data_IF_212701342351
#
_entry.id   IF_212701342351
#
_cell.length_a   1.000
_cell.length_b   1.000
_cell.length_c   1.000
_cell.angle_alpha   90.00
_cell.angle_beta   90.00
_cell.angle_gamma   90.00
#
_symmetry.space_group_name_H-M   'P 1'
#
loop_
_entity.id
_entity.type
_entity.pdbx_description
1 polymer ?
#
# COMPACT_ATOMS: atom_id res chain seq x y z
N UNK A 1 13.03 3.79 -20.76
CA UNK A 1 13.62 2.70 -20.08
C UNK A 1 12.52 1.87 -19.33
N UNK A 2 11.75 1.06 -20.31
CA UNK A 2 10.54 0.24 -20.04
C UNK A 2 10.52 -0.11 -18.92
N UNK A 3 9.13 0.02 -18.58
CA UNK A 3 8.75 -1.20 -16.92
C UNK A 3 9.17 -2.05 -17.28
N UNK A 4 9.79 -2.81 -16.04
CA UNK A 4 9.74 -4.41 -16.01
C UNK A 4 8.75 -5.12 -15.70
N UNK A 5 8.23 -6.58 -16.12
CA UNK A 5 7.15 -7.11 -15.92
C UNK A 5 7.11 -7.49 -14.11
N UNK A 6 8.08 -7.62 -13.53
CA UNK A 6 7.62 -7.23 -12.27
C UNK A 6 7.45 -5.70 -11.33
N UNK A 7 7.86 -4.76 -11.94
CA UNK A 7 7.54 -3.23 -11.69
C UNK A 7 6.06 -2.97 -12.13
N UNK A 8 5.14 -3.34 -13.33
CA UNK A 8 4.01 -3.37 -13.80
C UNK A 8 3.57 -4.65 -12.69
N UNK A 9 3.78 -6.06 -12.17
CA UNK A 9 3.11 -6.55 -11.11
C UNK A 9 3.04 -5.93 -10.08
N UNK A 10 3.88 -5.22 -9.48
CA UNK A 10 3.99 -4.24 -8.14
C UNK A 10 2.54 -3.12 -8.24
N UNK A 11 2.97 -2.71 -9.82
CA UNK A 11 1.38 -1.60 -9.79
C UNK A 11 0.70 -2.48 -9.86
N UNK A 12 -0.17 -3.74 -10.18
CA UNK A 12 -1.26 -4.59 -10.42
C UNK A 12 -1.77 -4.06 -9.17
N UNK A 13 -0.94 -5.27 -8.27
CA UNK A 13 -1.08 -5.47 -6.93
C UNK A 13 -1.21 -4.47 -6.47
N UNK A 14 -0.73 -3.31 -5.97
CA UNK A 14 -1.16 -2.27 -5.23
C UNK A 14 -2.09 -1.73 -5.64
N UNK A 15 -2.42 -1.23 -7.00
CA UNK A 15 -3.95 -0.48 -7.02
C UNK A 15 -4.97 -1.61 -7.00
N UNK A 16 -4.66 -2.74 -6.58
CA UNK A 16 -5.38 -4.04 -6.36
C UNK A 16 -6.37 -4.81 -7.47
N UNK A 17 -5.96 -4.21 -8.79
CA UNK A 17 -6.28 -5.29 -9.70
C UNK A 17 -6.32 -6.66 -9.80
N UNK A 18 -7.55 -7.44 -9.95
CA UNK A 18 -7.27 -8.89 -9.84
C UNK A 18 -5.76 -9.72 -10.65
N UNK A 19 -5.41 -10.91 -10.35
CA UNK A 19 -3.91 -11.41 -11.06
C UNK A 19 -4.60 -12.20 -12.12
N UNK A 20 -4.37 -11.80 -13.37
CA UNK A 20 -4.55 -12.11 -15.03
C UNK A 20 -4.16 -11.20 -15.89
N UNK A 21 -3.82 -12.53 -17.11
CA UNK A 21 -2.90 -11.84 -17.66
C UNK A 21 -3.02 -10.58 -18.83
N UNK A 22 -4.84 -10.58 -18.67
CA UNK A 22 -5.23 -9.15 -19.02
C UNK A 22 -5.19 -7.87 -18.76
N UNK A 23 -4.77 -7.98 -17.20
CA UNK A 23 -4.64 -6.66 -16.34
C UNK A 23 -2.89 -6.28 -16.58
N UNK A 24 -2.32 -7.37 -16.77
CA UNK A 24 -1.19 -6.86 -16.64
C UNK A 24 -0.61 -6.61 -18.50
N UNK A 25 -1.21 -7.05 -19.24
CA UNK A 25 -1.10 -6.86 -20.31
C UNK A 25 -1.31 -4.57 -20.52
N UNK A 26 -3.19 -4.77 -20.18
CA UNK A 26 -3.68 -3.32 -20.03
C UNK A 26 -2.38 -2.36 -19.34
N UNK A 27 -2.21 -2.64 -18.25
CA UNK A 27 -0.98 -1.77 -17.19
C UNK A 27 0.31 -1.86 -18.15
N UNK A 28 0.97 -2.64 -18.93
CA UNK A 28 2.20 -2.67 -19.74
C UNK A 28 1.99 -1.30 -20.55
N UNK A 29 0.63 -1.96 -21.39
CA UNK A 29 -0.07 -1.02 -22.44
C UNK A 29 0.04 0.72 -21.68
N UNK A 30 -0.71 0.80 -20.89
CA UNK A 30 -0.84 2.14 -20.20
C UNK A 30 0.77 2.78 -19.95
N UNK A 31 1.49 2.26 -19.17
CA UNK A 31 2.63 2.27 -18.53
C UNK A 31 3.60 2.91 -19.42
N UNK A 32 3.41 1.94 -20.45
CA UNK A 32 4.31 2.55 -22.49
C UNK A 32 3.87 3.79 -22.91
N UNK A 33 2.24 4.16 -22.87
CA UNK A 33 1.89 5.09 -23.52
C UNK A 33 1.98 6.80 -22.49
N UNK A 34 1.66 6.42 -21.20
CA UNK A 34 1.90 7.68 -20.11
C UNK A 34 3.90 8.09 -19.40
N UNK A 35 4.40 6.88 -19.82
CA UNK A 35 5.05 7.12 -18.73
C UNK A 35 6.55 7.52 -19.97
N UNK A 36 6.62 9.06 -19.57
CA UNK A 36 8.10 9.28 -19.63
C UNK A 36 9.11 8.92 -19.19
N UNK A 37 10.54 9.17 -19.11
CA UNK A 37 11.53 8.78 -18.48
C UNK A 37 11.76 9.12 -17.13
N UNK A 38 10.69 10.74 -16.36
CA UNK A 38 10.96 11.22 -15.33
C UNK A 38 10.13 10.37 -14.46
N UNK A 39 8.90 10.53 -14.90
CA UNK A 39 7.21 9.69 -14.48
C UNK A 39 7.78 8.39 -14.41
N UNK A 40 8.34 7.30 -15.30
CA UNK A 40 9.25 5.86 -14.77
C UNK A 40 10.00 6.45 -13.51
N UNK A 41 10.85 6.88 -13.65
CA UNK A 41 11.56 7.54 -12.19
C UNK A 41 10.87 7.29 -10.82
N UNK A 42 9.58 8.42 -11.30
CA UNK A 42 9.23 8.62 -10.34
C UNK A 42 8.29 7.36 -9.44
N UNK A 43 7.62 6.71 -10.40
CA UNK A 43 6.59 5.52 -10.15
C UNK A 43 7.79 4.59 -9.54
N UNK A 44 8.92 4.24 -10.10
CA UNK A 44 9.92 3.45 -9.33
C UNK A 44 10.64 3.19 -7.67
N UNK A 45 10.38 5.04 -7.58
CA UNK A 45 10.58 5.42 -6.63
C UNK A 45 9.62 5.12 -5.77
N UNK A 46 8.14 5.65 -5.93
CA UNK A 46 6.99 4.88 -5.08
C UNK A 46 7.07 3.47 -4.81
N UNK A 47 6.95 2.40 -5.99
CA UNK A 47 7.39 1.50 -5.26
C UNK A 47 8.44 0.56 -4.91
N UNK A 48 9.48 1.59 -4.92
CA UNK A 48 10.75 1.30 -3.47
C UNK A 48 9.90 1.46 -2.42
N UNK A 49 9.24 2.56 -2.11
CA UNK A 49 8.69 3.26 -1.01
C UNK A 49 7.62 2.00 -0.69
N UNK A 50 6.92 2.00 -1.33
CA UNK A 50 5.74 0.98 -1.11
C UNK A 50 6.50 -0.40 -0.78
N UNK A 51 7.00 -0.93 -1.26
CA UNK A 51 8.05 -2.32 -0.83
C UNK A 51 8.56 -2.04 0.68
N UNK A 52 9.09 -0.90 1.02
CA UNK A 52 9.37 -0.07 2.43
C UNK A 52 8.86 -0.18 3.68
N UNK A 53 7.46 0.46 3.42
CA UNK A 53 6.04 0.12 4.05
C UNK A 53 5.65 -1.27 4.23
N UNK A 54 5.07 -1.73 3.27
CA UNK A 54 4.54 -2.97 3.69
C UNK A 54 6.02 -4.10 3.88
N UNK A 55 7.10 -4.05 4.13
CA UNK A 55 8.14 -4.81 5.13
C UNK A 55 8.01 -3.93 6.68
N UNK A 56 8.08 -2.92 6.57
CA UNK A 56 8.03 -2.21 8.17
C UNK A 56 6.51 -2.72 8.75
N UNK A 57 5.04 -2.31 7.98
CA UNK A 57 3.97 -3.25 8.34
C UNK A 57 4.36 -4.35 8.90
N UNK A 58 4.78 -5.67 7.76
CA UNK A 58 5.36 -6.97 7.82
C UNK A 58 5.88 -7.10 9.38
N UNK A 59 6.63 -6.44 9.26
CA UNK A 59 7.23 -6.80 10.86
C UNK A 59 7.15 -6.30 11.99
N UNK A 60 6.29 -5.15 12.05
CA UNK A 60 5.81 -4.62 12.97
C UNK A 60 4.77 -4.97 13.79
N UNK A 61 4.20 -6.12 13.00
CA UNK A 61 3.07 -6.77 13.36
C UNK A 61 2.80 -8.12 14.74
N UNK A 62 4.30 -8.31 14.38
CA UNK A 62 4.22 -9.57 15.48
C UNK A 62 5.26 -9.42 16.62
N UNK A 63 5.79 -7.81 16.81
CA UNK A 63 6.16 -7.57 18.19
C UNK A 63 4.86 -7.19 18.90
N UNK A 64 3.78 -6.29 18.25
CA UNK A 64 2.19 -6.20 18.94
C UNK A 64 1.47 -7.64 19.49
N UNK A 65 2.02 -9.11 18.65
CA UNK A 65 1.21 -9.73 18.79
C UNK A 65 2.13 -10.58 20.24
N UNK A 66 3.06 -10.28 20.67
CA UNK A 66 4.36 -11.11 21.69
C UNK A 66 4.43 -10.14 22.66
N UNK A 67 4.04 -9.10 22.42
CA UNK A 67 3.88 -7.92 23.79
C UNK A 67 2.71 -7.86 24.99
N UNK A 68 1.53 -8.48 23.98
CA UNK A 68 0.01 -8.55 24.85
C UNK A 68 0.18 -10.34 25.43
N UNK A 69 0.72 -11.30 25.45
CA UNK A 69 0.19 -12.50 26.14
C UNK A 69 1.10 -12.66 27.32
N UNK A 70 2.09 -11.57 27.96
CA UNK A 70 1.78 -11.51 29.46
C UNK A 70 1.49 -10.47 30.57
N UNK A 71 0.23 -10.95 31.53
CA UNK A 71 -0.25 -9.93 32.05
C UNK A 71 0.78 -9.39 32.67
N UNK A 72 0.37 -7.84 32.60
CA UNK A 72 1.03 -7.03 33.55
C UNK A 72 0.68 -5.19 33.45
N UNK A 73 -0.21 -4.91 34.96
CA UNK A 73 -0.59 -3.97 34.95
C UNK A 73 0.29 -2.91 34.10
N UNK A 74 0.04 -1.98 33.56
CA UNK A 74 -0.14 -0.20 33.43
C UNK A 74 1.17 0.22 32.82
N UNK A 75 1.15 0.31 31.27
CA UNK A 75 2.10 0.87 31.21
C UNK A 75 1.57 1.47 29.56
N UNK A 76 1.81 2.37 29.28
CA UNK A 76 0.92 3.76 27.89
C UNK A 76 0.89 2.57 26.94
N UNK A 77 -0.91 2.29 26.38
CA UNK A 77 -0.79 1.26 24.96
C UNK A 77 -1.48 2.74 24.14
N UNK A 78 -0.35 3.55 24.14
CA UNK A 78 -0.75 4.23 22.58
C UNK A 78 0.26 3.87 21.54
N UNK A 79 0.50 3.36 21.06
CA UNK A 79 1.50 3.47 19.51
C UNK A 79 0.67 2.71 18.41
N UNK A 80 0.63 1.28 18.66
CA UNK A 80 0.88 0.65 17.47
C UNK A 80 -0.38 0.64 16.41
N UNK A 81 -1.69 1.09 16.87
CA UNK A 81 -2.95 1.59 15.81
C UNK A 81 -2.83 2.16 15.71
N UNK A 82 -1.90 3.80 15.64
CA UNK A 82 -1.99 4.99 15.49
C UNK A 82 -0.77 5.06 14.45
N UNK A 83 0.49 4.39 15.39
CA UNK A 83 1.86 3.78 13.93
C UNK A 83 0.97 2.83 12.61
N UNK A 84 0.13 2.50 12.32
CA UNK A 84 -0.01 1.25 11.83
C UNK A 84 -1.24 2.45 10.77
N UNK A 85 -1.80 2.91 11.15
CA UNK A 85 -2.34 3.95 10.66
C UNK A 85 -1.87 5.27 9.83
N UNK A 86 -0.74 5.59 10.77
CA UNK A 86 0.03 6.29 9.48
C UNK A 86 0.63 5.93 8.73
N UNK A 87 1.02 4.93 8.53
CA UNK A 87 1.81 3.73 7.53
C UNK A 87 0.79 3.41 6.53
N UNK A 88 -0.36 3.06 7.13
CA UNK A 88 -1.55 2.70 5.60
C UNK A 88 -2.03 3.98 5.08
N UNK A 89 -2.02 5.60 5.66
CA UNK A 89 -2.46 6.83 4.60
C UNK A 89 -0.90 6.77 4.22
N UNK A 90 0.02 7.12 4.25
CA UNK A 90 1.19 7.29 3.57
C UNK A 90 1.66 5.84 2.51
N UNK A 91 1.38 4.78 2.30
CA UNK A 91 0.90 4.20 1.28
C UNK A 91 0.02 4.15 0.88
N UNK A 92 -1.37 4.48 0.82
CA UNK A 92 -2.39 4.79 -0.27
C UNK A 92 -2.22 6.51 -0.44
N UNK A 93 -1.56 6.98 -0.13
CA UNK A 93 -0.97 8.15 -0.83
C UNK A 93 0.14 7.72 -2.14
N UNK A 94 1.31 6.96 -1.92
CA UNK A 94 1.82 6.47 -3.11
C UNK A 94 0.78 5.58 -3.92
N UNK A 95 0.24 4.90 -3.80
CA UNK A 95 -0.84 4.46 -4.21
C UNK A 95 -1.35 5.47 -4.95
N UNK A 96 -2.33 6.35 -5.22
CA UNK A 96 -2.88 7.36 -5.45
C UNK A 96 -2.07 8.32 -6.15
N UNK A 97 -0.83 8.71 -6.01
CA UNK A 97 -0.05 8.95 -6.54
C UNK A 97 0.99 8.24 -7.98
N UNK A 98 0.78 6.80 -8.24
CA UNK A 98 0.90 6.14 -8.89
C UNK A 98 -0.50 5.91 -10.01
N UNK A 99 -1.36 6.03 -8.99
CA UNK A 99 -2.90 5.67 -10.08
C UNK A 99 -2.71 7.15 -11.08
N UNK A 100 -2.61 7.97 -10.19
CA UNK A 100 -2.73 9.69 -11.00
C UNK A 100 -1.43 9.79 -11.77
N UNK A 101 -0.28 8.86 -11.98
CA UNK A 101 0.60 9.24 -13.07
C UNK A 101 0.58 8.41 -13.99
N UNK A 102 -0.13 6.94 -13.87
CA UNK A 102 -0.59 6.08 -14.99
C UNK A 102 -2.18 6.58 -15.68
N UNK A 103 -2.63 7.10 -14.86
CA UNK A 103 -4.07 7.92 -14.88
C UNK A 103 -5.09 6.71 -14.99
N UNK A 104 -4.78 5.61 -14.23
CA UNK A 104 -5.93 4.69 -13.91
C UNK A 104 -6.20 4.62 -12.45
N UNK A 105 -7.46 4.16 -12.48
CA UNK A 105 -7.90 4.33 -11.15
C UNK A 105 -7.92 2.96 -10.27
N UNK A 106 -7.66 3.13 -8.70
CA UNK A 106 -7.31 2.47 -7.83
C UNK A 106 -9.20 1.30 -7.77
N UNK A 107 -8.47 0.02 -8.54
CA UNK A 107 -9.34 -1.19 -8.27
C UNK A 107 -10.04 -1.42 -7.18
N UNK A 108 -9.11 -1.53 -5.73
CA UNK A 108 -9.62 -1.84 -4.22
C UNK A 108 -8.32 -1.74 -3.61
N UNK A 109 -8.36 -0.93 -3.19
CA UNK A 109 -7.32 -0.09 -1.78
C UNK A 109 -7.05 -1.67 -0.75
N UNK A 110 -5.20 -1.62 -0.92
CA UNK A 110 -5.42 -3.11 0.09
C UNK A 110 -5.22 -2.33 1.46
N UNK A 111 -4.58 -1.70 1.80
CA UNK A 111 -4.30 -0.71 3.10
C UNK A 111 -6.01 -0.28 3.79
N UNK A 112 -6.83 -0.28 3.76
CA UNK A 112 -7.97 -0.12 4.34
C UNK A 112 -8.56 1.21 4.05
N UNK A 113 -9.68 1.43 3.67
CA UNK A 113 -10.18 2.85 3.76
C UNK A 113 -10.54 3.10 5.57
N UNK A 114 -9.51 3.82 6.08
CA UNK A 114 -10.16 4.52 7.08
C UNK A 114 -10.76 3.47 8.40
N UNK A 115 -9.84 3.02 9.47
CA UNK A 115 -10.13 2.61 10.46
C UNK A 115 -10.82 3.64 11.36
N UNK A 116 -12.35 3.74 10.92
CA UNK A 116 -13.04 4.54 11.55
C UNK A 116 -13.44 4.23 12.69
N UNK A 117 -12.56 4.70 14.04
CA UNK A 117 -13.80 4.70 15.31
C UNK A 117 -15.30 4.69 14.69
N UNK A 118 -15.75 3.17 15.20
CA UNK A 118 -17.52 3.29 15.51
C UNK A 118 -18.10 1.86 15.30
N UNK A 119 -17.66 1.44 15.82
CA UNK A 119 -18.80 0.54 16.58
C UNK A 119 -19.16 -0.25 18.09
N UNK A 120 -19.81 1.41 18.60
CA UNK A 120 -20.25 1.42 19.93
C UNK A 120 -21.35 1.93 19.34
N UNK A 121 -22.31 0.11 19.00
CA UNK A 121 -23.88 0.42 18.67
C UNK A 121 -24.10 -0.03 20.15
N UNK A 122 -24.72 0.92 20.68
CA UNK A 122 -25.17 0.83 22.13
C UNK A 122 -26.70 0.19 21.57
N UNK A 123 -26.85 -0.91 22.40
CA UNK A 123 -27.77 -1.37 22.64
C UNK A 123 -28.43 -1.36 24.30
#
# INVERSE_FOLDING_TARGET
>A
MAMTPDEIESIRRFLGYPAGPDYRQILSGRCAEMLDAAAEGTIRAHLRQLDRLQTQMTTTVPFAAQTFNSGGSGTQQYAVGERMGSLHREANQYIDEIAATIRLGVHRRIYGQQWGSGSTMRG
#
